data_IF_727756098252
#
_entry.id   IF_727756098252
#
_cell.length_a   1.000
_cell.length_b   1.000
_cell.length_c   1.000
_cell.angle_alpha   90.00
_cell.angle_beta   90.00
_cell.angle_gamma   90.00
#
_symmetry.space_group_name_H-M   'P 1'
#
loop_
_entity.id
_entity.type
_entity.pdbx_description
1 polymer ?
#
# COMPACT_ATOMS: atom_id res chain seq x y z
N UNK A 1 20.57 5.47 2.23
CA UNK A 1 19.27 6.39 1.95
C UNK A 1 18.33 5.99 1.16
N UNK A 2 17.07 5.38 1.97
CA UNK A 2 15.98 5.44 0.72
C UNK A 2 15.05 6.31 0.41
N UNK A 3 15.40 8.11 0.83
CA UNK A 3 14.60 8.97 0.36
C UNK A 3 14.23 8.98 -0.71
N UNK A 4 13.32 8.94 -1.54
CA UNK A 4 13.08 9.13 -2.97
C UNK A 4 12.70 7.52 -4.23
N UNK A 5 13.01 6.85 -3.55
CA UNK A 5 12.54 5.74 -3.84
C UNK A 5 10.93 5.22 -4.04
N UNK A 6 10.55 5.85 -4.98
CA UNK A 6 9.10 5.27 -5.62
C UNK A 6 8.77 4.17 -5.96
N UNK A 7 7.97 3.54 -6.89
CA UNK A 7 7.69 2.45 -7.91
C UNK A 7 8.33 2.99 -8.63
N UNK A 8 7.95 4.05 -9.33
CA UNK A 8 8.57 4.13 -10.98
C UNK A 8 9.79 4.61 -10.80
N UNK A 9 10.71 5.12 -9.66
CA UNK A 9 11.76 5.11 -9.55
C UNK A 9 12.30 3.82 -9.15
N UNK A 10 12.52 2.74 -8.69
CA UNK A 10 12.90 1.75 -8.66
C UNK A 10 12.83 0.78 -9.72
N UNK A 11 11.23 1.37 -10.89
CA UNK A 11 11.25 0.34 -11.54
C UNK A 11 11.99 0.77 -12.59
N UNK A 12 12.53 1.81 -12.84
CA UNK A 12 13.63 2.78 -13.67
C UNK A 12 15.18 2.50 -13.56
N UNK A 13 14.89 1.91 -11.99
CA UNK A 13 16.88 1.85 -11.81
C UNK A 13 16.56 0.56 -11.90
N UNK A 14 15.40 -0.08 -11.87
CA UNK A 14 15.40 -1.98 -12.02
C UNK A 14 16.07 -2.70 -13.30
N UNK A 15 15.36 -1.61 -14.19
CA UNK A 15 15.85 -1.86 -15.79
C UNK A 15 16.97 -1.17 -16.51
N UNK A 16 17.96 -0.17 -15.42
CA UNK A 16 19.42 -0.01 -15.52
C UNK A 16 20.12 -1.33 -15.99
N UNK A 17 20.88 -1.50 -16.79
CA UNK A 17 22.07 -2.56 -16.62
C UNK A 17 23.33 -2.20 -16.42
N UNK A 18 23.65 -1.96 -15.28
CA UNK A 18 25.22 -1.37 -14.95
C UNK A 18 24.92 -1.44 -13.54
N UNK A 19 26.17 -0.60 -12.70
CA UNK A 19 26.29 -0.09 -11.35
C UNK A 19 25.25 1.08 -11.36
N UNK A 20 24.33 1.17 -10.31
CA UNK A 20 23.64 2.20 -10.07
C UNK A 20 24.46 3.60 -9.54
N UNK A 21 24.63 4.50 -9.82
CA UNK A 21 25.77 5.61 -9.56
C UNK A 21 24.67 6.46 -8.88
N UNK A 22 25.15 7.34 -7.53
CA UNK A 22 24.85 7.99 -7.08
C UNK A 22 24.19 9.47 -7.64
N UNK A 23 24.61 9.78 -8.85
CA UNK A 23 24.00 11.06 -9.37
C UNK A 23 22.82 10.65 -10.12
N UNK A 24 23.00 9.79 -11.16
CA UNK A 24 21.85 9.05 -11.45
C UNK A 24 20.79 8.77 -10.55
N UNK A 25 20.73 8.32 -9.74
CA UNK A 25 19.51 8.08 -8.80
C UNK A 25 19.13 9.56 -7.98
N UNK A 26 19.72 10.56 -7.99
CA UNK A 26 19.38 11.82 -7.57
C UNK A 26 18.48 12.44 -8.72
N UNK A 27 19.17 12.31 -10.15
CA UNK A 27 18.56 13.11 -11.38
C UNK A 27 16.99 12.78 -11.33
N UNK A 28 17.05 11.37 -10.91
CA UNK A 28 15.82 9.84 -11.36
C UNK A 28 15.01 10.67 -10.22
N UNK A 29 15.36 11.07 -9.20
CA UNK A 29 14.37 11.77 -7.20
C UNK A 29 14.12 12.64 -7.69
N UNK A 30 14.79 13.73 -8.54
CA UNK A 30 14.51 14.64 -8.72
C UNK A 30 13.52 15.69 -9.18
N UNK A 31 13.05 14.64 -10.42
CA UNK A 31 11.94 14.93 -11.06
C UNK A 31 10.52 14.82 -10.49
N UNK A 32 10.55 13.56 -10.14
CA UNK A 32 9.01 13.38 -9.04
C UNK A 32 8.87 14.14 -8.20
N UNK A 33 10.40 14.50 -7.44
CA UNK A 33 10.04 15.56 -6.44
C UNK A 33 9.64 17.28 -7.10
N UNK A 34 10.14 17.57 -7.81
CA UNK A 34 9.79 18.79 -8.33
C UNK A 34 8.45 18.85 -8.58
N UNK A 35 8.08 17.62 -10.05
CA UNK A 35 6.62 17.51 -10.55
C UNK A 35 5.72 17.23 -9.37
N UNK A 36 6.09 16.70 -8.06
CA UNK A 36 5.06 16.35 -7.21
C UNK A 36 4.51 17.91 -6.31
N UNK A 37 5.41 18.52 -6.29
CA UNK A 37 5.05 19.64 -6.20
C UNK A 37 4.69 20.85 -6.66
N UNK A 38 4.88 21.31 -7.48
CA UNK A 38 4.22 21.35 -8.98
C UNK A 38 2.84 21.21 -8.50
N UNK A 39 2.65 19.90 -9.30
CA UNK A 39 1.05 19.32 -9.23
C UNK A 39 0.96 19.07 -8.32
N UNK A 40 1.38 19.45 -7.01
CA UNK A 40 0.23 19.93 -5.81
C UNK A 40 0.23 21.34 -5.96
N UNK A 41 0.71 22.17 -6.23
CA UNK A 41 0.59 23.88 -6.39
C UNK A 41 -0.61 23.84 -7.49
N UNK A 42 -0.76 23.71 -8.34
CA UNK A 42 -1.47 23.83 -10.01
C UNK A 42 -2.66 23.13 -9.38
N UNK A 43 -2.52 21.45 -8.79
CA UNK A 43 -3.81 20.86 -8.73
C UNK A 43 -4.42 21.72 -7.07
N UNK A 44 -3.92 22.51 -6.04
CA UNK A 44 -3.95 22.75 -5.55
C UNK A 44 -4.97 24.39 -5.88
N UNK A 45 -4.84 24.64 -7.02
CA UNK A 45 -5.42 26.33 -7.62
C UNK A 45 -6.44 25.86 -8.30
N UNK A 46 -6.41 24.90 -9.09
CA UNK A 46 -7.49 24.04 -10.15
C UNK A 46 -8.78 23.53 -9.28
N UNK A 47 -8.18 23.00 -7.95
CA UNK A 47 -9.22 22.19 -6.85
C UNK A 47 -10.29 23.27 -6.82
N UNK A 48 -9.57 24.70 -6.57
CA UNK A 48 -11.18 25.66 -6.35
C UNK A 48 -11.57 25.86 -7.06
N UNK A 49 -11.38 25.64 -8.56
CA UNK A 49 -12.50 26.21 -10.03
C UNK A 49 -13.27 25.00 -9.90
N UNK A 50 -13.10 23.74 -10.14
CA UNK A 50 -13.50 22.35 -10.32
C UNK A 50 -15.24 22.10 -9.74
N UNK A 51 -15.63 21.33 -10.41
CA UNK A 51 -16.76 21.54 -9.73
C UNK A 51 -16.88 20.30 -8.23
N UNK A 52 -18.40 20.17 -7.74
CA UNK A 52 -18.07 19.88 -6.06
C UNK A 52 -18.06 17.92 -6.73
N UNK A 53 -18.71 18.23 -7.67
CA UNK A 53 -19.18 16.46 -7.96
C UNK A 53 -17.86 15.50 -8.75
N UNK A 54 -17.00 16.78 -8.89
CA UNK A 54 -15.72 15.95 -9.69
C UNK A 54 -14.26 16.13 -8.43
N UNK A 55 -14.68 16.98 -7.52
CA UNK A 55 -13.79 16.92 -5.97
C UNK A 55 -14.34 15.61 -5.17
N UNK A 56 -15.61 15.51 -5.68
CA UNK A 56 -15.72 14.27 -4.65
C UNK A 56 -15.44 12.93 -5.27
N UNK A 57 -15.50 13.09 -6.57
CA UNK A 57 -14.72 12.06 -7.72
C UNK A 57 -13.14 11.59 -7.48
N UNK A 58 -12.93 12.70 -7.29
CA UNK A 58 -11.43 12.10 -7.07
C UNK A 58 -10.64 11.41 -6.05
N UNK A 59 -11.65 12.12 -4.34
CA UNK A 59 -11.42 11.24 -3.53
C UNK A 59 -11.72 9.91 -3.84
N UNK A 60 -12.83 8.79 -4.01
CA UNK A 60 -13.23 8.38 -4.17
C UNK A 60 -12.41 7.15 -5.49
N UNK A 61 -11.52 7.67 -6.16
CA UNK A 61 -10.56 7.13 -7.28
C UNK A 61 -9.50 6.91 -6.61
N UNK A 62 -9.21 7.81 -5.89
CA UNK A 62 -8.15 7.58 -4.88
C UNK A 62 -8.10 5.57 -4.37
N UNK A 63 -9.41 5.70 -3.54
CA UNK A 63 -10.09 4.58 -2.84
C UNK A 63 -9.73 3.49 -3.81
N UNK A 64 -10.68 3.67 -5.14
CA UNK A 64 -10.58 2.87 -6.14
C UNK A 64 -9.25 2.16 -6.94
N UNK A 65 -8.15 3.30 -6.77
CA UNK A 65 -6.69 3.12 -7.02
C UNK A 65 -5.98 1.88 -6.12
N UNK A 66 -6.23 2.10 -4.95
CA UNK A 66 -5.17 1.27 -3.84
C UNK A 66 -6.29 -0.02 -3.97
N UNK A 67 -7.32 -0.29 -4.78
CA UNK A 67 -8.99 -1.33 -4.54
C UNK A 67 -7.83 -2.20 -5.94
N UNK A 68 -7.99 -1.57 -6.82
CA UNK A 68 -7.18 -1.98 -8.22
C UNK A 68 -5.90 -2.85 -8.25
N UNK A 69 -4.87 -2.20 -7.28
CA UNK A 69 -3.84 -2.73 -6.90
C UNK A 69 -3.84 -4.15 -6.38
N UNK A 70 -4.57 -4.20 -5.07
CA UNK A 70 -4.62 -5.19 -4.20
C UNK A 70 -5.36 -6.74 -5.03
N UNK A 71 -6.35 -6.30 -5.51
CA UNK A 71 -7.57 -6.83 -6.29
C UNK A 71 -6.96 -8.12 -6.84
N UNK A 72 -5.90 -8.28 -8.07
CA UNK A 72 -4.91 -8.76 -8.93
C UNK A 72 -4.16 -9.54 -8.15
N UNK A 73 -3.10 -9.17 -6.89
CA UNK A 73 -2.62 -9.87 -6.03
C UNK A 73 -3.76 -10.52 -5.05
N UNK A 74 -4.72 -10.42 -4.50
CA UNK A 74 -5.56 -11.14 -4.04
C UNK A 74 -5.83 -12.23 -4.62
N UNK A 75 -6.30 -12.30 -5.94
CA UNK A 75 -6.70 -13.54 -6.96
C UNK A 75 -5.95 -14.31 -7.51
N UNK A 76 -4.42 -14.09 -6.91
CA UNK A 76 -3.72 -15.07 -7.36
C UNK A 76 -3.49 -15.71 -5.96
N UNK A 77 -3.61 -15.16 -4.88
CA UNK A 77 -2.93 -16.09 -3.59
C UNK A 77 -3.98 -16.24 -2.53
N UNK A 78 -4.65 -17.09 -2.25
CA UNK A 78 -5.54 -17.91 -1.72
C UNK A 78 -5.53 -17.00 0.29
N UNK A 79 -3.90 -17.34 -0.03
CA UNK A 79 -3.59 -16.77 1.50
C UNK A 79 -4.11 -15.07 1.37
N UNK A 80 -3.33 -14.56 0.63
CA UNK A 80 -3.74 -12.75 0.56
C UNK A 80 -5.48 -12.46 1.01
N UNK A 81 -6.02 -13.40 -0.21
CA UNK A 81 -7.60 -13.31 0.14
C UNK A 81 -8.19 -13.16 1.73
N UNK A 82 -7.68 -14.81 1.99
CA UNK A 82 -8.05 -14.78 3.60
C UNK A 82 -7.68 -13.82 4.44
N UNK A 83 -6.46 -13.11 4.31
CA UNK A 83 -6.10 -12.23 5.16
C UNK A 83 -6.90 -10.64 5.08
N UNK A 84 -7.46 -10.43 3.70
CA UNK A 84 -8.14 -9.66 3.66
C UNK A 84 -9.50 -9.85 3.74
N UNK A 85 -9.95 -10.88 3.94
CA UNK A 85 -11.32 -11.06 4.46
C UNK A 85 -11.55 -10.60 5.98
N UNK A 86 -10.25 -11.51 6.51
CA UNK A 86 -10.07 -11.60 8.02
C UNK A 86 -9.88 -10.19 8.80
N UNK A 87 -9.10 -9.18 8.11
CA UNK A 87 -9.02 -7.88 8.10
C UNK A 87 -10.04 -7.05 8.00
N UNK A 88 -11.04 -6.88 7.06
CA UNK A 88 -12.48 -6.72 7.31
C UNK A 88 -13.34 -7.04 7.98
N UNK A 89 -13.04 -8.26 8.75
CA UNK A 89 -14.40 -8.98 9.24
C UNK A 89 -14.21 -8.07 10.87
N UNK A 90 -12.60 -8.60 11.24
CA UNK A 90 -12.26 -7.39 12.33
C UNK A 90 -12.38 -6.39 12.32
N UNK A 91 -12.15 -5.48 11.02
CA UNK A 91 -12.20 -4.34 11.38
C UNK A 91 -13.87 -3.98 11.46
N UNK A 92 -14.64 -4.52 10.78
CA UNK A 92 -16.21 -4.55 11.05
C UNK A 92 -16.05 -5.11 12.76
N UNK A 93 -15.92 -6.12 13.27
CA UNK A 93 -16.27 -6.13 14.44
C UNK A 93 -16.14 -5.41 15.41
N UNK A 94 -14.88 -4.42 15.64
CA UNK A 94 -13.75 -3.62 16.50
C UNK A 94 -15.39 -2.18 16.08
N UNK A 95 -15.36 -1.98 14.97
CA UNK A 95 -16.17 -0.67 14.44
C UNK A 95 -17.88 -1.01 15.61
N UNK A 96 -18.44 -2.25 15.37
CA UNK A 96 -20.19 -2.39 15.64
C UNK A 96 -19.66 -2.97 17.40
N UNK A 97 -18.74 -3.34 18.33
CA UNK A 97 -18.55 -3.87 19.13
C UNK A 97 -18.20 -2.04 19.69
N UNK A 98 -19.74 -2.26 20.88
CA UNK A 98 -19.58 -0.62 21.68
C UNK A 98 -18.35 -0.76 23.03
N UNK A 99 -17.95 -1.83 22.94
CA UNK A 99 -16.74 -1.88 24.06
C UNK A 99 -15.89 -1.51 23.61
N UNK A 100 -15.19 -0.84 22.54
CA UNK A 100 -14.32 -0.42 21.73
C UNK A 100 -14.42 1.12 21.27
N UNK A 101 -15.52 1.90 21.61
CA UNK A 101 -16.28 2.63 21.30
C UNK A 101 -15.09 4.19 21.67
N UNK A 102 -13.91 4.05 22.71
CA UNK A 102 -12.75 4.46 22.73
C UNK A 102 -11.66 4.58 21.84
N UNK A 103 -11.40 3.59 21.06
CA UNK A 103 -10.41 3.58 20.20
C UNK A 103 -10.99 4.44 19.03
N UNK A 104 -10.44 5.34 18.83
CA UNK A 104 -9.39 6.22 17.50
C UNK A 104 -9.91 4.97 16.15
N UNK A 105 -10.59 5.50 15.04
CA UNK A 105 -10.78 5.15 13.83
C UNK A 105 -9.58 4.47 13.22
N UNK A 106 -8.14 5.53 13.13
CA UNK A 106 -7.03 4.94 12.76
C UNK A 106 -6.11 3.62 14.21
N UNK A 107 -6.78 3.65 15.32
CA UNK A 107 -5.95 2.51 15.72
C UNK A 107 -7.08 0.83 15.69
N UNK A 108 -8.19 1.12 15.23
CA UNK A 108 -9.09 0.38 14.51
C UNK A 108 -8.48 -0.43 13.17
N UNK A 109 -7.93 0.07 12.60
CA UNK A 109 -7.12 0.00 11.33
C UNK A 109 -5.95 -0.82 11.75
N UNK A 110 -5.71 -0.30 13.00
CA UNK A 110 -4.13 -1.06 13.27
C UNK A 110 -4.07 -2.23 13.42
N UNK A 111 -5.47 -2.37 14.78
CA UNK A 111 -5.24 -3.51 15.32
C UNK A 111 -5.72 -4.74 14.41
N UNK A 112 -6.91 -4.39 13.22
CA UNK A 112 -7.34 -5.07 12.41
C UNK A 112 -6.31 -5.74 11.17
N UNK A 113 -5.44 -5.00 11.14
CA UNK A 113 -4.26 -5.50 10.37
C UNK A 113 -3.40 -6.11 11.03
N UNK A 114 -2.81 -5.76 12.39
CA UNK A 114 -2.43 -6.46 13.22
C UNK A 114 -2.69 -8.75 13.31
N UNK A 115 -4.15 -8.17 13.33
CA UNK A 115 -4.81 -9.49 13.85
C UNK A 115 -5.21 -10.04 12.70
N UNK A 116 -5.36 -9.58 11.30
CA UNK A 116 -5.47 -10.23 10.13
C UNK A 116 -4.02 -11.22 9.38
N UNK A 117 -2.70 -10.64 10.05
CA UNK A 117 -1.49 -10.94 9.50
C UNK A 117 -1.26 -11.48 10.28
N UNK A 118 -1.46 -11.83 11.73
CA UNK A 118 -1.06 -12.98 12.62
C UNK A 118 -2.00 -14.08 12.38
N UNK A 119 -3.15 -14.28 12.23
CA UNK A 119 -4.24 -14.90 11.91
C UNK A 119 -4.01 -15.71 10.25
N UNK A 120 -3.80 -14.54 9.32
CA UNK A 120 -3.08 -15.07 7.90
C UNK A 120 -1.48 -15.89 8.14
N UNK A 121 -0.72 -15.96 9.20
CA UNK A 121 0.76 -16.15 8.95
C UNK A 121 0.41 -17.88 9.82
N UNK A 122 -0.67 -17.52 10.65
CA UNK A 122 -1.03 -19.27 11.73
C UNK A 122 -1.52 -19.74 10.82
N UNK A 123 -2.21 -19.57 9.83
CA UNK A 123 -3.24 -20.14 8.97
C UNK A 123 -2.32 -20.96 7.58
N UNK A 124 -1.62 -20.04 7.28
CA UNK A 124 -0.53 -19.99 6.03
C UNK A 124 0.80 -20.32 6.63
N UNK A 125 1.47 -21.07 7.45
CA UNK A 125 3.00 -20.80 7.96
C UNK A 125 4.06 -20.71 6.17
N UNK A 126 4.73 -19.80 6.27
CA UNK A 126 5.37 -19.73 4.95
C UNK A 126 6.40 -20.64 4.83
N UNK A 127 5.86 -21.45 3.15
CA UNK A 127 6.20 -22.58 2.56
C UNK A 127 7.95 -22.38 2.42
N UNK A 128 8.85 -21.71 2.99
CA UNK A 128 10.14 -21.05 2.87
C UNK A 128 10.89 -21.81 3.95
N UNK A 129 10.30 -22.52 4.92
CA UNK A 129 10.93 -23.53 6.19
C UNK A 129 10.89 -25.01 5.10
N UNK A 130 10.33 -25.18 4.29
CA UNK A 130 10.36 -26.32 3.54
C UNK A 130 11.40 -26.54 2.40
N UNK A 131 12.07 -25.17 2.16
CA UNK A 131 13.23 -25.09 0.88
C UNK A 131 14.65 -25.32 2.03
N UNK A 132 14.34 -24.92 2.99
CA UNK A 132 16.03 -24.96 3.81
C UNK A 132 15.91 -26.04 4.70
N UNK A 133 15.31 -26.98 4.66
CA UNK A 133 15.30 -28.45 5.67
C UNK A 133 15.70 -29.38 4.24
N UNK A 134 15.40 -29.03 3.08
CA UNK A 134 15.56 -30.19 2.09
C UNK A 134 16.89 -29.86 1.37
N UNK A 135 17.81 -28.53 1.83
CA UNK A 135 19.11 -28.32 1.46
C UNK A 135 20.03 -28.80 2.69
N UNK A 136 19.63 -29.02 3.88
CA UNK A 136 20.08 -29.74 4.71
C UNK A 136 19.78 -31.24 5.03
N UNK A 137 19.29 -32.04 4.52
CA UNK A 137 18.98 -33.93 4.79
C UNK A 137 19.39 -34.53 3.57
#
# INVERSE_FOLDING_TARGET
MAFGITDETFVVGSLQTGVLTAPFMLGLISMPIVGWNLGTLLGGCISTILPQALQNAMGIALYAMFIALIIPAARKSLPVLFVILTAVAVNCAVKYIPLFAFVSDGFRVIIATVAAAAAGAWVFPSREEEHKERELS
#
